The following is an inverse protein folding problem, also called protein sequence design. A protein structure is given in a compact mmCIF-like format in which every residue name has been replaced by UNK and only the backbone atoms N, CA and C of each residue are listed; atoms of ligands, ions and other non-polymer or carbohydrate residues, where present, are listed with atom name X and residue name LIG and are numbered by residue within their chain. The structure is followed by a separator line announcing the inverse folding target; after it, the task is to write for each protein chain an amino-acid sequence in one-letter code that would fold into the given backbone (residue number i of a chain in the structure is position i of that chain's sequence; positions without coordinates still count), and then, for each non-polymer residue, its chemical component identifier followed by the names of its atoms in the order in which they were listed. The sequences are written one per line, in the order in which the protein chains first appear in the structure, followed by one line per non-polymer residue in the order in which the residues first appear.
data_IF_449294770564
#
_entry.id   IF_449294770564
#
_cell.length_a   1.000
_cell.length_b   1.000
_cell.length_c   1.000
_cell.angle_alpha   90.00
_cell.angle_beta   90.00
_cell.angle_gamma   90.00
#
_symmetry.space_group_name_H-M   'P 1'
#
loop_
_entity.id
_entity.type
_entity.pdbx_description
1 polymer ?
#
# COMPACT_ATOMS: atom_id res chain seq x y z
N UNK A 1 -50.19 8.58 -21.05
CA UNK A 1 -50.75 10.21 -20.58
C UNK A 1 -51.16 11.22 -21.64
N UNK A 2 -50.10 11.60 -22.61
CA UNK A 2 -50.64 12.26 -23.74
C UNK A 2 -51.66 11.28 -24.54
N UNK A 3 -51.62 10.23 -24.89
CA UNK A 3 -52.41 9.73 -25.88
C UNK A 3 -53.73 9.31 -25.64
N UNK A 4 -53.68 9.44 -24.05
CA UNK A 4 -55.49 9.26 -23.83
C UNK A 4 -56.07 10.55 -23.83
N UNK A 5 -55.22 11.92 -23.66
CA UNK A 5 -55.90 13.21 -23.61
C UNK A 5 -56.41 13.30 -25.24
N UNK A 6 -55.64 12.87 -26.40
CA UNK A 6 -55.74 13.11 -27.81
C UNK A 6 -56.95 11.97 -28.33
N UNK A 7 -57.80 10.88 -27.43
CA UNK A 7 -58.58 10.15 -27.32
C UNK A 7 -60.13 10.57 -26.69
N UNK A 8 -60.05 12.26 -26.22
CA UNK A 8 -61.62 12.16 -25.65
C UNK A 8 -61.89 11.42 -24.42
N UNK A 9 -60.88 10.50 -23.93
CA UNK A 9 -60.93 9.81 -23.19
C UNK A 9 -60.55 10.62 -21.57
N UNK A 10 -60.90 11.44 -21.34
CA UNK A 10 -60.68 12.80 -19.98
C UNK A 10 -60.89 12.33 -18.85
N UNK A 11 -61.46 11.34 -18.45
CA UNK A 11 -61.38 10.46 -16.70
C UNK A 11 -60.04 10.05 -17.09
N UNK A 12 -60.03 9.09 -17.75
CA UNK A 12 -58.40 8.02 -18.17
C UNK A 12 -57.71 9.03 -17.77
N UNK A 13 -57.65 9.86 -18.68
CA UNK A 13 -56.30 10.59 -18.67
C UNK A 13 -55.85 11.71 -17.30
N UNK A 14 -56.98 11.95 -16.49
CA UNK A 14 -56.89 12.31 -15.29
C UNK A 14 -56.35 11.79 -14.46
N UNK A 15 -56.62 10.53 -14.33
CA UNK A 15 -55.92 9.39 -13.44
C UNK A 15 -54.60 8.85 -13.47
N UNK A 16 -53.87 8.81 -15.15
CA UNK A 16 -52.81 9.08 -15.15
C UNK A 16 -51.89 10.16 -15.26
N UNK A 17 -52.58 11.49 -15.10
CA UNK A 17 -51.78 12.56 -14.79
C UNK A 17 -51.45 12.78 -13.56
N UNK A 18 -52.67 12.03 -12.42
CA UNK A 18 -52.63 12.26 -10.98
C UNK A 18 -51.31 11.06 -10.71
N UNK A 19 -51.70 10.34 -11.45
CA UNK A 19 -50.70 8.98 -10.76
C UNK A 19 -49.07 9.74 -11.04
N UNK A 20 -49.06 10.20 -12.73
CA UNK A 20 -47.31 10.48 -12.90
C UNK A 20 -47.23 11.55 -12.01
N UNK A 21 -47.83 12.48 -12.15
CA UNK A 21 -48.02 13.74 -10.35
C UNK A 21 -47.26 12.94 -9.07
N UNK A 22 -48.00 11.82 -8.75
CA UNK A 22 -47.49 11.36 -7.19
C UNK A 22 -46.38 10.64 -7.73
N UNK A 23 -45.87 10.10 -8.77
CA UNK A 23 -44.66 9.49 -8.50
C UNK A 23 -43.55 10.59 -9.05
N UNK A 24 -43.66 12.07 -9.30
CA UNK A 24 -43.05 12.48 -9.69
C UNK A 24 -42.28 13.39 -8.85
N UNK A 25 -43.85 13.47 -7.59
CA UNK A 25 -43.37 14.04 -6.13
C UNK A 25 -42.52 12.97 -5.18
N UNK A 26 -42.68 11.68 -5.28
CA UNK A 26 -41.86 10.92 -4.49
C UNK A 26 -40.93 10.69 -4.99
N UNK A 27 -40.62 10.79 -6.24
CA UNK A 27 -39.17 11.13 -6.94
C UNK A 27 -38.37 11.77 -6.32
N UNK A 28 -38.51 13.28 -6.62
CA UNK A 28 -38.73 14.19 -5.75
C UNK A 28 -38.12 14.42 -4.48
N UNK A 29 -39.00 14.06 -3.84
CA UNK A 29 -38.80 13.25 -2.32
C UNK A 29 -37.38 12.30 -1.95
N UNK A 30 -37.28 11.26 -2.82
CA UNK A 30 -36.29 10.49 -2.34
C UNK A 30 -35.00 10.99 -2.96
N UNK A 31 -35.27 12.04 -4.15
CA UNK A 31 -33.79 13.18 -4.20
C UNK A 31 -33.04 13.93 -3.50
N UNK A 32 -33.92 14.64 -2.42
CA UNK A 32 -34.00 15.04 -1.45
C UNK A 32 -33.20 14.73 -0.53
N UNK A 33 -33.84 13.22 0.31
CA UNK A 33 -33.48 12.54 1.17
C UNK A 33 -31.87 12.17 0.69
N UNK A 34 -31.44 11.51 -0.70
CA UNK A 34 -30.33 11.27 -1.38
C UNK A 34 -29.11 12.55 -0.91
N UNK A 35 -29.31 13.94 -1.54
CA UNK A 35 -29.00 14.87 -1.51
C UNK A 35 -28.82 14.83 0.14
N UNK A 36 -29.03 15.06 1.05
CA UNK A 36 -28.85 14.86 2.74
C UNK A 36 -27.86 14.02 3.11
N UNK A 37 -28.56 12.39 2.35
CA UNK A 37 -27.68 11.16 2.95
C UNK A 37 -26.31 11.48 2.22
N UNK A 38 -25.33 12.14 0.69
CA UNK A 38 -24.51 12.46 0.26
C UNK A 38 -23.67 13.38 1.13
N UNK A 39 -24.62 14.62 1.72
CA UNK A 39 -24.13 15.31 2.68
C UNK A 39 -23.20 14.77 4.09
N UNK A 40 -23.96 14.09 4.22
CA UNK A 40 -23.32 13.51 5.13
C UNK A 40 -22.38 12.03 5.26
N UNK A 41 -21.88 12.26 4.01
CA UNK A 41 -20.67 11.12 3.60
C UNK A 41 -21.04 9.80 3.24
N UNK A 42 -22.25 9.27 3.60
CA UNK A 42 -22.91 8.21 3.44
C UNK A 42 -22.30 7.73 1.85
N UNK A 43 -22.29 8.24 0.70
CA UNK A 43 -22.24 7.29 -0.56
C UNK A 43 -21.01 7.15 -0.45
N UNK A 44 -19.71 7.78 -0.15
CA UNK A 44 -18.08 7.70 0.23
C UNK A 44 -18.24 6.24 1.15
N UNK A 45 -18.69 6.28 2.42
CA UNK A 45 -18.29 5.36 2.92
C UNK A 45 -19.29 4.12 2.47
N UNK A 46 -20.22 4.51 1.77
CA UNK A 46 -20.99 2.76 1.18
C UNK A 46 -19.68 2.17 -0.23
N UNK A 47 -18.79 3.68 -0.57
CA UNK A 47 -17.90 2.95 -1.61
C UNK A 47 -16.71 2.26 -1.28
N UNK A 48 -16.58 2.50 0.35
CA UNK A 48 -15.37 2.18 0.81
C UNK A 48 -16.00 1.23 1.94
N UNK A 49 -16.70 0.18 2.40
CA UNK A 49 -16.93 -1.04 3.03
C UNK A 49 -16.37 -2.07 2.80
N UNK A 50 -15.67 -2.13 1.98
CA UNK A 50 -14.92 -3.52 1.40
C UNK A 50 -13.46 -2.96 0.41
N UNK A 51 -12.25 -2.89 0.69
CA UNK A 51 -11.44 -2.62 -0.25
C UNK A 51 -11.16 -3.94 -1.19
N UNK A 52 -11.24 -4.07 -2.39
CA UNK A 52 -10.49 -4.93 -3.30
C UNK A 52 -8.98 -4.37 -3.26
N UNK A 53 -8.15 -6.05 -3.59
CA UNK A 53 -7.01 -6.33 -3.57
C UNK A 53 -7.00 -6.09 -4.94
N UNK A 54 -8.13 -6.11 -6.32
CA UNK A 54 -7.61 -5.92 -7.81
C UNK A 54 -7.91 -5.07 -8.64
N UNK A 55 -7.88 -4.25 -9.45
CA UNK A 55 -8.11 -2.95 -10.28
C UNK A 55 -9.64 -3.37 -11.31
N UNK A 56 -9.74 -4.94 -11.49
CA UNK A 56 -11.25 -4.78 -12.54
C UNK A 56 -12.14 -5.73 -11.72
N UNK A 57 -12.42 -5.71 -10.14
CA UNK A 57 -13.14 -6.67 -9.75
C UNK A 57 -14.56 -5.82 -8.99
N UNK A 58 -14.09 -4.27 -8.69
CA UNK A 58 -14.95 -3.26 -8.50
C UNK A 58 -15.88 -2.72 -9.20
N UNK A 59 -16.03 -2.61 -10.54
CA UNK A 59 -17.50 -2.41 -11.30
C UNK A 59 -18.79 -3.60 -11.23
N UNK A 60 -18.43 -4.44 -10.74
CA UNK A 60 -19.09 -5.78 -10.19
C UNK A 60 -19.75 -5.51 -8.68
N UNK A 61 -18.74 -5.09 -8.12
CA UNK A 61 -19.42 -4.84 -6.94
C UNK A 61 -20.34 -3.55 -6.46
N UNK A 62 -20.19 -2.69 -7.06
CA UNK A 62 -21.10 -1.66 -7.22
C UNK A 62 -22.24 -2.10 -7.68
N UNK A 63 -22.74 -3.14 -8.42
CA UNK A 63 -23.85 -3.76 -8.82
C UNK A 63 -24.73 -4.52 -7.61
N UNK A 64 -23.95 -4.36 -6.39
CA UNK A 64 -24.39 -5.55 -5.77
C UNK A 64 -24.33 -4.89 -4.08
N UNK A 65 -23.90 -3.35 -4.21
CA UNK A 65 -24.32 -2.47 -3.12
C UNK A 65 -25.24 -2.73 -2.47
N UNK A 66 -26.04 -2.09 -1.60
CA UNK A 66 -27.66 -2.30 -0.62
C UNK A 66 -28.03 -0.86 -0.97
N UNK A 67 -29.24 -1.17 -2.44
CA UNK A 67 -29.89 0.24 -2.10
C UNK A 67 -30.24 1.33 -0.86
N UNK A 68 -29.28 1.70 -0.83
CA UNK A 68 -29.76 3.31 0.05
C UNK A 68 -29.98 4.52 -0.10
N UNK A 69 -30.78 5.78 0.54
CA UNK A 69 -30.85 6.76 0.05
C UNK A 69 -29.47 7.25 -1.05
N UNK A 70 -28.60 7.19 -0.26
CA UNK A 70 -27.19 7.42 -1.39
C UNK A 70 -27.22 6.77 -2.59
N UNK A 71 -26.99 5.34 -2.32
CA UNK A 71 -27.15 4.38 -3.66
C UNK A 71 -27.48 4.76 -4.42
N UNK A 72 -28.70 4.87 -4.65
CA UNK A 72 -30.20 4.89 -5.11
C UNK A 72 -29.98 5.38 -6.63
N UNK A 73 -29.41 6.20 -6.72
CA UNK A 73 -28.61 7.35 -8.36
C UNK A 73 -27.27 7.32 -8.83
N UNK A 74 -26.15 5.90 -7.85
CA UNK A 74 -25.42 5.91 -7.88
C UNK A 74 -24.83 5.15 -9.71
N UNK A 75 -26.23 4.52 -9.92
CA UNK A 75 -25.42 3.89 -11.52
C UNK A 75 -25.60 4.81 -12.45
N UNK A 76 -26.39 6.03 -12.22
CA UNK A 76 -26.43 7.48 -12.98
C UNK A 76 -25.48 7.95 -12.93
N UNK A 77 -24.44 8.33 -11.53
CA UNK A 77 -23.48 9.11 -10.91
C UNK A 77 -22.61 8.58 -11.80
N UNK A 78 -22.12 7.25 -11.50
CA UNK A 78 -21.05 6.40 -12.20
C UNK A 78 -21.19 6.55 -13.25
N UNK A 79 -21.89 6.81 -14.08
CA UNK A 79 -21.90 6.89 -15.82
C UNK A 79 -21.56 7.89 -16.28
N UNK A 80 -21.15 9.06 -15.37
CA UNK A 80 -20.86 10.24 -15.37
C UNK A 80 -19.14 10.29 -15.97
N UNK A 81 -18.20 10.61 -16.88
CA UNK A 81 -17.02 10.46 -16.94
C UNK A 81 -16.43 11.72 -15.56
N UNK A 82 -16.62 12.88 -15.37
CA UNK A 82 -15.71 13.48 -14.04
C UNK A 82 -16.33 12.64 -12.68
N UNK A 83 -17.59 12.10 -12.41
CA UNK A 83 -17.39 11.03 -11.14
C UNK A 83 -16.68 9.67 -11.18
N UNK A 84 -16.33 9.31 -12.64
CA UNK A 84 -15.18 8.13 -12.63
C UNK A 84 -14.03 8.54 -12.49
N UNK A 85 -13.57 9.48 -12.81
CA UNK A 85 -12.26 9.79 -13.07
C UNK A 85 -11.89 10.54 -11.48
N UNK A 86 -12.70 11.22 -10.73
CA UNK A 86 -12.88 11.94 -9.79
C UNK A 86 -12.76 10.58 -8.99
N UNK A 87 -13.27 9.51 -8.86
CA UNK A 87 -13.26 7.65 -7.87
C UNK A 87 -12.53 7.34 -8.33
N UNK A 88 -11.46 7.14 -9.83
CA UNK A 88 -10.40 6.22 -9.78
C UNK A 88 -9.25 7.17 -9.10
N UNK A 89 -9.35 8.66 -9.10
CA UNK A 89 -8.16 9.10 -8.09
C UNK A 89 -8.56 8.88 -6.43
N UNK A 90 -9.78 8.55 -6.24
CA UNK A 90 -9.85 9.04 -4.90
C UNK A 90 -9.11 7.61 -4.45
N UNK A 91 -9.54 6.21 -5.32
CA UNK A 91 -9.52 4.98 -4.81
C UNK A 91 -7.67 4.71 -4.91
N UNK A 92 -6.71 5.54 -5.81
CA UNK A 92 -5.85 5.62 -6.43
C UNK A 92 -4.78 5.76 -4.74
N UNK A 93 -5.32 7.18 -4.37
CA UNK A 93 -5.30 7.45 -3.63
C UNK A 93 -5.09 6.72 -1.95
N UNK A 94 -6.51 6.41 -1.96
CA UNK A 94 -6.76 4.97 -0.59
C UNK A 94 -5.94 4.03 -0.86
N UNK A 95 -5.15 3.66 -1.80
CA UNK A 95 -4.37 2.56 -1.85
C UNK A 95 -2.96 3.02 -1.65
N UNK A 96 -2.61 4.31 -2.19
CA UNK A 96 -1.66 4.85 -1.88
C UNK A 96 -1.27 4.76 -0.27
N UNK A 97 -2.50 5.64 0.49
CA UNK A 97 -2.03 5.44 2.21
C UNK A 97 -1.78 3.67 2.45
N UNK A 98 -2.81 2.88 1.76
CA UNK A 98 -2.41 1.45 2.86
C UNK A 98 -0.96 0.97 2.12
N UNK A 99 -0.13 1.19 1.14
CA UNK A 99 1.22 1.12 0.84
C UNK A 99 2.23 1.84 1.39
N UNK A 100 1.51 3.40 2.11
CA UNK A 100 2.74 3.95 2.66
C UNK A 100 2.36 3.68 4.48
N UNK A 101 1.46 3.14 4.66
CA UNK A 101 1.38 1.90 5.72
C UNK A 101 1.68 0.97 6.19
N UNK A 102 1.87 0.60 4.98
CA UNK A 102 2.99 -1.01 4.68
C UNK A 102 4.95 -0.72 4.80
N UNK A 103 4.78 0.57 4.07
CA UNK A 103 6.43 1.33 4.02
C UNK A 103 6.41 1.73 5.80
N UNK A 104 5.77 2.29 6.38
CA UNK A 104 5.59 2.29 7.85
C UNK A 104 6.08 1.05 8.89
N UNK A 105 5.50 0.16 8.53
CA UNK A 105 5.83 -0.82 9.20
C UNK A 105 7.38 -1.54 8.85
N UNK A 106 7.20 -1.73 7.70
CA UNK A 106 8.58 -2.34 6.87
C UNK A 106 9.78 -1.56 7.55
N UNK A 107 9.64 -0.41 7.45
CA UNK A 107 10.50 0.74 8.08
C UNK A 107 11.08 0.26 9.80
N UNK A 108 9.91 -0.01 10.84
CA UNK A 108 10.07 -0.51 11.85
C UNK A 108 10.51 -1.62 12.23
N UNK A 109 10.45 -3.06 10.94
CA UNK A 109 11.48 -4.08 10.33
C UNK A 109 12.83 -3.82 10.75
N UNK A 110 13.17 -2.47 9.52
CA UNK A 110 14.39 -2.57 9.37
C UNK A 110 15.36 -1.70 10.85
N UNK A 111 14.60 -1.12 11.38
CA UNK A 111 14.67 -0.37 12.28
C UNK A 111 15.69 -1.45 13.50
N UNK A 112 14.89 -2.44 13.74
CA UNK A 112 14.76 -3.66 14.82
C UNK A 112 16.08 -4.41 14.03
N UNK A 113 15.99 -4.75 13.15
CA UNK A 113 17.58 -5.33 12.23
C UNK A 113 18.72 -4.61 12.07
N UNK A 114 18.41 -3.56 12.25
CA UNK A 114 19.74 -2.47 12.40
C UNK A 114 19.98 -2.72 13.99
N UNK A 115 19.43 -2.43 15.06
CA UNK A 115 19.42 -2.85 16.19
C UNK A 115 20.03 -3.88 16.57
N UNK A 116 19.52 -5.19 16.24
CA UNK A 116 20.28 -6.61 16.28
C UNK A 116 21.26 -6.67 15.37
N UNK A 117 21.66 -5.96 14.50
CA UNK A 117 22.92 -5.89 13.74
C UNK A 117 23.89 -5.69 14.73
N UNK A 118 23.40 -4.20 14.83
CA UNK A 118 24.73 -3.74 16.19
C UNK A 118 25.24 -4.21 17.33
N UNK A 119 23.98 -4.99 17.99
CA UNK A 119 24.16 -5.71 19.11
C UNK A 119 24.67 -6.99 19.20
N UNK A 120 24.78 -7.87 17.85
CA UNK A 120 25.59 -9.40 17.64
C UNK A 120 27.09 -8.45 17.49
N UNK A 121 27.09 -6.99 16.73
CA UNK A 121 28.36 -6.39 16.35
C UNK A 121 29.26 -6.80 17.59
N UNK A 122 28.60 -5.53 18.44
CA UNK A 122 29.33 -5.08 19.90
C UNK A 122 29.58 -6.43 20.51
N UNK A 123 28.83 -7.38 20.67
CA UNK A 123 28.91 -8.93 20.85
C UNK A 123 30.12 -9.92 20.44
N UNK A 124 30.27 -9.87 18.92
CA UNK A 124 31.26 -10.67 18.25
C UNK A 124 32.45 -9.86 18.10
N UNK A 125 32.58 -8.88 18.03
CA UNK A 125 33.88 -7.52 17.55
C UNK A 125 35.09 -7.95 19.14
N UNK A 126 34.68 -8.34 20.06
CA UNK A 126 35.90 -8.58 21.59
C UNK A 126 36.43 -10.04 21.06
N UNK A 127 35.52 -11.04 20.73
CA UNK A 127 35.70 -12.47 20.34
C UNK A 127 36.66 -12.82 19.19
N UNK A 128 36.63 -11.45 18.19
CA UNK A 128 37.43 -11.98 16.84
C UNK A 128 38.85 -11.17 17.72
N UNK A 129 38.55 -9.51 18.35
CA UNK A 129 39.64 -9.07 19.06
C UNK A 129 40.64 -9.99 19.59
N UNK A 130 40.29 -11.07 20.59
CA UNK A 130 40.76 -11.81 21.48
C UNK A 130 41.61 -12.87 20.80
N UNK A 131 40.76 -13.13 19.88
CA UNK A 131 41.64 -13.98 18.96
C UNK A 131 42.66 -13.46 17.85
N UNK A 132 42.39 -12.37 16.93
CA UNK A 132 43.64 -11.86 16.78
C UNK A 132 44.83 -11.50 17.92
N UNK A 133 44.50 -10.85 18.87
CA UNK A 133 45.64 -10.79 20.04
C UNK A 133 46.39 -11.79 20.21
N UNK A 134 46.05 -13.47 20.19
CA UNK A 134 46.54 -14.54 20.22
C UNK A 134 47.61 -14.83 18.89
N UNK A 135 47.92 -13.65 18.26
CA UNK A 135 47.92 -14.19 17.06
C UNK A 135 49.23 -13.40 16.65
N UNK A 136 50.34 -13.22 17.44
CA UNK A 136 51.78 -12.76 17.24
C UNK A 136 52.52 -12.61 16.13
N UNK A 137 52.17 -11.97 15.23
CA UNK A 137 52.81 -11.54 13.52
C UNK A 137 54.25 -11.43 13.84
N UNK A 138 54.81 -10.65 14.70
CA UNK A 138 56.03 -10.69 14.86
C UNK A 138 57.17 -11.38 15.83
N UNK A 139 56.23 -12.56 16.41
CA UNK A 139 57.11 -13.37 17.21
C UNK A 139 57.26 -14.44 15.69
N UNK A 140 56.25 -14.57 14.85
CA UNK A 140 55.98 -15.92 13.51
C UNK A 140 57.17 -15.35 12.60
N UNK A 141 57.23 -14.25 12.02
CA UNK A 141 58.32 -13.23 11.08
C UNK A 141 59.57 -13.41 11.87
N UNK A 142 59.37 -13.04 13.19
CA UNK A 142 61.37 -13.37 13.77
C UNK A 142 61.79 -14.92 13.62
N UNK A 143 60.85 -15.89 14.09
CA UNK A 143 61.13 -17.33 13.92
C UNK A 143 60.75 -17.62 12.26
N UNK A 144 60.53 -17.15 11.06
CA UNK A 144 60.47 -17.50 10.10
C UNK A 144 62.41 -16.77 9.97
N UNK A 145 62.53 -15.53 9.54
CA UNK A 145 63.59 -15.17 9.55
C UNK A 145 64.95 -16.12 10.45
N UNK A 146 64.58 -16.71 11.62
CA UNK A 146 65.94 -17.15 11.91
C UNK A 146 65.87 -19.02 11.68
N UNK A 147 64.47 -19.28 11.27
CA UNK A 147 64.80 -20.83 10.05
C UNK A 147 65.62 -20.37 9.10
N UNK A 148 65.64 -18.77 8.15
CA UNK A 148 66.24 -18.58 7.23
C UNK A 148 67.47 -18.85 7.11
N UNK A 149 67.63 -18.10 8.27
CA UNK A 149 69.31 -17.66 8.69
C UNK A 149 70.08 -18.99 8.93
N UNK A 150 69.50 -19.80 9.55
CA UNK A 150 70.25 -21.16 10.32
C UNK A 150 70.10 -21.78 8.88
N UNK A 151 69.47 -21.96 7.92
CA UNK A 151 69.44 -22.89 6.55
C UNK A 151 70.41 -22.20 5.71
N UNK A 152 70.31 -20.52 5.94
CA UNK A 152 71.26 -20.06 5.04
C UNK A 152 72.92 -20.64 5.86
N UNK A 153 72.80 -20.29 6.92
CA UNK A 153 74.19 -21.05 7.46
C UNK A 153 74.50 -22.55 7.06
N UNK A 154 73.99 -23.59 7.26
CA UNK A 154 73.79 -25.06 6.78
C UNK A 154 74.29 -25.21 5.87
N UNK A 155 74.05 -24.06 4.43
CA UNK A 155 74.18 -24.58 3.01
C UNK A 155 75.24 -23.76 2.95
N UNK A 156 75.90 -22.73 3.47
CA UNK A 156 76.99 -22.28 3.42
C UNK A 156 78.37 -22.96 3.96
N UNK A 157 78.15 -23.71 5.23
CA UNK A 157 79.22 -24.31 5.50
C UNK A 157 78.80 -25.87 4.90
N UNK A 158 77.43 -26.19 4.28
CA UNK A 158 77.92 -27.74 3.65
C UNK A 158 77.69 -28.61 4.96
N UNK A 159 76.76 -28.26 6.10
CA UNK A 159 76.45 -29.39 6.89
C UNK A 159 75.67 -30.00 6.29
N UNK A 160 76.02 -31.17 6.13
CA UNK A 160 75.20 -32.57 5.61
C UNK A 160 74.23 -33.09 7.16
N UNK A 161 74.75 -33.12 8.21
CA UNK A 161 74.43 -34.27 8.95
C UNK A 161 73.08 -32.75 9.45
N UNK A 162 73.15 -31.64 9.08
CA UNK A 162 72.03 -30.73 9.88
C UNK A 162 70.25 -30.95 9.62
N UNK A 163 69.98 -31.40 8.15
CA UNK A 163 69.47 -31.36 8.00
C UNK A 163 68.50 -33.17 7.73
N UNK A 164 69.14 -33.81 8.00
CA UNK A 164 69.07 -35.54 8.66
C UNK A 164 67.29 -35.44 9.40
N UNK A 165 67.06 -36.54 9.16
CA UNK A 165 65.77 -37.27 9.75
C UNK A 165 66.30 -37.60 10.91
N UNK A 166 65.36 -37.28 12.02
CA UNK A 166 65.32 -37.87 13.26
C UNK A 166 66.27 -39.05 13.98
N UNK A 167 65.97 -39.97 13.13
CA UNK A 167 66.04 -41.42 12.94
C UNK A 167 67.44 -41.51 12.72
N UNK A 168 68.18 -40.69 11.54
CA UNK A 168 69.37 -40.50 11.00
C UNK A 168 70.39 -39.29 12.05
N UNK A 169 69.62 -38.42 12.46
CA UNK A 169 70.61 -37.91 13.57
C UNK A 169 71.08 -38.62 14.66
N UNK A 170 70.34 -39.49 15.60
CA UNK A 170 69.88 -40.35 16.61
C UNK A 170 71.11 -41.41 16.59
N UNK A 171 71.11 -42.09 15.15
CA UNK A 171 71.96 -42.83 14.52
C UNK A 171 73.78 -42.57 14.14
N UNK A 172 73.52 -41.19 13.71
CA UNK A 172 74.62 -40.36 13.74
C UNK A 172 75.16 -40.18 15.24
N UNK A 173 75.04 -39.40 16.20
CA UNK A 173 75.34 -38.95 17.41
C UNK A 173 75.30 -40.31 18.28
N UNK A 174 75.04 -41.79 17.74
CA UNK A 174 75.06 -42.98 18.41
C UNK A 174 76.65 -43.32 17.86
N UNK A 175 76.92 -43.18 16.44
CA UNK A 175 77.77 -43.60 15.71
C UNK A 175 79.18 -42.55 16.45
N UNK A 176 79.18 -40.97 16.55
CA UNK A 176 79.28 -40.34 17.17
C UNK A 176 80.39 -40.67 18.54
N UNK A 177 79.07 -41.23 19.65
CA UNK A 177 79.69 -41.43 20.60
C UNK A 177 80.55 -42.66 20.74
N UNK A 178 80.01 -43.93 19.94
CA UNK A 178 80.88 -44.95 19.51
C UNK A 178 82.14 -44.49 19.09
N UNK A 179 82.82 -44.09 18.01
CA UNK A 179 83.46 -43.39 17.59
C UNK A 179 84.50 -42.63 18.75
N UNK A 180 84.19 -41.93 19.73
CA UNK A 180 84.69 -41.24 21.06
C UNK A 180 85.58 -42.07 21.61
N UNK A 181 84.17 -43.24 22.35
CA UNK A 181 84.67 -44.26 23.10
C UNK A 181 85.91 -45.20 22.30
N UNK A 182 86.15 -45.30 21.24
CA UNK A 182 87.11 -46.17 20.24
C UNK A 182 88.28 -45.83 20.90
N UNK A 183 88.59 -44.31 20.61
CA UNK A 183 89.25 -43.36 20.22
C UNK A 183 90.07 -43.32 21.83
N UNK A 184 89.73 -44.14 22.87
CA UNK A 184 90.46 -44.33 23.86
C UNK A 184 90.64 -45.46 24.48
N UNK A 185 90.80 -47.22 23.67
CA UNK A 185 90.50 -47.91 23.36
C UNK A 185 92.39 -48.56 23.35
N UNK A 186 93.00 -49.80 23.78
CA UNK A 186 94.09 -49.68 23.04
C UNK A 186 94.06 -50.48 21.64
N UNK A 187 95.73 -50.26 21.15
CA UNK A 187 95.73 -51.27 19.89
C UNK A 187 95.46 -52.69 19.55
N UNK A 188 94.72 -53.18 19.55
CA UNK A 188 94.73 -54.94 19.37
C UNK A 188 93.62 -55.06 18.30
N UNK A 189 94.08 -56.18 17.47
CA UNK A 189 93.51 -56.41 16.22
C UNK A 189 92.05 -56.77 16.10
N UNK A 190 91.15 -57.01 17.30
CA UNK A 190 90.00 -57.06 17.37
C UNK A 190 89.33 -55.26 17.26
N UNK A 191 90.26 -54.13 17.96
CA UNK A 191 89.71 -53.25 17.87
C UNK A 191 89.84 -52.52 16.62
N UNK A 192 91.32 -52.70 16.01
CA UNK A 192 91.45 -52.15 15.06
C UNK A 192 90.33 -52.57 13.87
N UNK A 193 89.93 -53.99 14.20
CA UNK A 193 88.51 -54.04 13.18
C UNK A 193 87.21 -53.20 13.51
N UNK A 194 87.24 -53.59 14.84
CA UNK A 194 85.96 -52.16 15.22
C UNK A 194 86.36 -50.60 14.41
N UNK A 195 87.10 -50.36 14.25
CA UNK A 195 87.60 -48.87 14.08
C UNK A 195 86.95 -49.22 12.73
N UNK A 196 87.47 -49.97 11.40
CA UNK A 196 86.95 -50.23 10.18
C UNK A 196 85.55 -49.85 10.03
N UNK A 197 84.99 -50.68 10.72
CA UNK A 197 83.69 -51.15 10.61
C UNK A 197 82.74 -49.60 10.92
N UNK A 198 83.39 -48.85 11.89
CA UNK A 198 82.84 -47.98 12.57
C UNK A 198 83.16 -46.59 11.33
N UNK A 199 84.33 -46.69 10.81
CA UNK A 199 84.76 -45.91 9.58
C UNK A 199 83.72 -45.73 8.47
N UNK A 200 83.68 -47.41 8.27
CA UNK A 200 82.75 -47.65 6.70
C UNK A 200 81.23 -47.65 6.87
N UNK A 201 80.41 -47.59 8.12
CA UNK A 201 79.02 -47.32 8.88
C UNK A 201 79.34 -45.06 8.48
N UNK A 202 80.21 -44.61 9.40
CA UNK A 202 80.44 -43.02 9.17
C UNK A 202 80.18 -42.75 7.67
N UNK A 203 81.30 -43.35 7.39
CA UNK A 203 81.22 -42.64 6.13
C UNK A 203 80.14 -43.05 5.10
N UNK A 204 79.19 -44.22 5.02
CA UNK A 204 78.35 -44.67 4.22
C UNK A 204 77.05 -44.01 4.75
N UNK A 205 77.07 -43.50 6.41
CA UNK A 205 75.98 -42.54 6.83
C UNK A 205 75.87 -41.19 5.93
N UNK A 206 77.03 -40.80 6.28
CA UNK A 206 77.69 -39.38 5.49
C UNK A 206 77.32 -39.56 4.42
N UNK A 207 77.42 -40.51 3.41
CA UNK A 207 77.24 -40.30 2.09
C UNK A 207 75.66 -40.42 1.65
N UNK A 208 75.04 -41.04 2.33
CA UNK A 208 73.68 -41.42 2.07
C UNK A 208 72.82 -39.83 2.50
N UNK A 209 73.30 -39.27 3.51
CA UNK A 209 72.96 -38.04 3.82
C UNK A 209 73.30 -37.07 3.57
N UNK A 210 74.75 -37.11 2.71
CA UNK A 210 74.94 -36.22 0.79
C UNK A 210 74.11 -36.28 -0.17
N UNK A 211 73.66 -37.45 -0.51
CA UNK A 211 73.09 -37.43 -1.62
C UNK A 211 71.74 -37.25 -1.50
N UNK A 212 70.78 -37.17 -0.06
CA UNK A 212 69.74 -36.56 -0.13
C UNK A 212 70.02 -34.94 0.21
N UNK A 213 71.02 -34.73 0.43
CA UNK A 213 71.06 -33.15 0.88
C UNK A 213 70.48 -32.18 0.19
N UNK A 214 70.81 -32.18 -1.29
CA UNK A 214 70.01 -30.66 -1.99
C UNK A 214 68.63 -31.32 -2.23
N UNK A 215 68.33 -32.07 -2.09
CA UNK A 215 66.59 -32.28 -1.85
C UNK A 215 65.96 -31.98 -0.84
N UNK A 216 66.45 -32.07 0.50
CA UNK A 216 66.51 -32.03 1.98
C UNK A 216 66.32 -29.95 1.49
N UNK A 217 67.44 -29.66 1.39
CA UNK A 217 67.88 -27.91 1.27
C UNK A 217 66.42 -27.25 0.46
N UNK A 218 66.25 -28.16 -1.02
CA UNK A 218 64.98 -27.58 -1.80
C UNK A 218 63.48 -27.89 -0.82
N UNK A 219 63.68 -29.01 -0.13
CA UNK A 219 62.22 -29.09 1.04
C UNK A 219 62.19 -28.18 1.49
N UNK A 220 63.26 -27.19 2.37
CA UNK A 220 63.01 -26.51 3.53
C UNK A 220 62.60 -25.36 2.91
N UNK A 221 63.34 -25.11 2.07
CA UNK A 221 63.25 -23.43 1.54
C UNK A 221 62.08 -23.67 0.93
N UNK A 222 61.15 -24.93 0.48
CA UNK A 222 59.80 -24.63 -0.40
C UNK A 222 58.97 -24.43 0.91
N UNK A 223 59.20 -25.19 2.14
CA UNK A 223 58.18 -25.09 3.47
C UNK A 223 58.77 -23.29 3.71
N UNK A 224 59.48 -22.87 4.18
CA UNK A 224 59.87 -21.59 4.30
C UNK A 224 59.37 -20.43 3.73
N UNK A 225 59.12 -20.88 1.98
CA UNK A 225 58.22 -19.98 1.23
C UNK A 225 56.42 -20.03 1.47
N UNK A 226 55.92 -21.55 1.74
CA UNK A 226 54.95 -21.90 1.92
C UNK A 226 54.31 -21.14 3.04
N UNK A 227 55.34 -20.97 4.05
CA UNK A 227 55.36 -19.67 5.57
C UNK A 227 55.25 -18.75 5.28
N UNK A 228 55.81 -17.93 4.65
CA UNK A 228 55.81 -16.56 4.09
C UNK A 228 54.29 -16.53 3.44
N UNK A 229 54.04 -17.19 2.51
CA UNK A 229 52.99 -16.97 2.10
C UNK A 229 51.66 -16.94 3.53
N UNK A 230 51.56 -18.04 4.21
CA UNK A 230 50.69 -18.00 5.10
C UNK A 230 50.86 -16.82 5.75
N UNK A 231 51.87 -16.30 6.16
CA UNK A 231 52.39 -15.10 6.53
C UNK A 231 51.37 -13.59 6.54
N UNK A 232 51.63 -13.73 4.89
CA UNK A 232 51.42 -12.81 4.14
C UNK A 232 49.77 -12.40 4.57
N UNK A 233 49.20 -13.69 3.97
CA UNK A 233 47.65 -14.09 4.34
C UNK A 233 47.39 -13.59 5.04
N UNK A 234 47.71 -14.25 6.50
CA UNK A 234 47.04 -13.65 8.09
C UNK A 234 47.25 -12.13 7.83
N UNK A 235 48.23 -11.40 7.57
CA UNK A 235 48.11 -9.91 7.35
C UNK A 235 47.25 -9.45 6.78
N UNK A 236 46.84 -9.71 5.62
CA UNK A 236 46.10 -9.55 4.41
C UNK A 236 44.60 -9.57 5.24
N UNK A 237 44.41 -10.35 6.09
CA UNK A 237 42.86 -10.88 6.76
C UNK A 237 42.82 -10.15 7.70
N UNK A 238 44.08 -9.74 8.65
CA UNK A 238 44.32 -8.48 9.42
C UNK A 238 43.94 -6.99 9.08
N UNK A 239 44.36 -6.98 8.14
CA UNK A 239 43.83 -5.32 6.89
C UNK A 239 42.45 -5.33 6.31
N UNK A 240 42.30 -6.56 5.69
CA UNK A 240 40.60 -6.53 5.62
C UNK A 240 39.77 -6.19 6.72
N UNK A 241 40.31 -7.27 7.74
CA UNK A 241 39.42 -7.50 9.72
C UNK A 241 39.24 -5.43 9.73
N UNK A 242 40.30 -5.08 9.84
CA UNK A 242 39.89 -3.73 10.11
C UNK A 242 39.77 -2.65 9.69
N UNK A 243 39.33 -3.05 8.26
CA UNK A 243 38.85 -2.33 6.60
C UNK A 243 37.20 -2.11 7.44
N UNK A 244 36.89 -3.59 7.42
CA UNK A 244 35.60 -3.97 7.58
C UNK A 244 35.08 -3.70 8.94
N UNK A 245 36.20 -3.02 9.80
CA UNK A 245 35.61 -2.37 11.66
C UNK A 245 35.23 -1.32 11.24
N UNK A 246 36.09 -0.10 10.32
CA UNK A 246 35.95 1.01 10.01
C UNK A 246 34.54 1.17 9.50
N UNK A 247 34.59 0.36 8.55
CA UNK A 247 33.44 0.44 7.15
C UNK A 247 31.82 0.29 7.85
N UNK A 248 32.13 -0.70 8.70
CA UNK A 248 30.57 -1.21 9.40
C UNK A 248 30.27 -0.20 10.43
N UNK A 249 31.13 0.69 11.26
CA UNK A 249 30.62 1.51 11.39
C UNK A 249 30.10 2.96 11.15
N UNK A 250 30.98 3.00 9.52
CA UNK A 250 29.56 4.17 8.79
C UNK A 250 28.49 3.33 8.45
N UNK A 251 28.60 2.05 7.61
CA UNK A 251 27.55 1.48 7.34
C UNK A 251 26.41 1.73 8.29
N UNK A 252 26.35 1.20 9.49
CA UNK A 252 25.66 1.36 10.92
C UNK A 252 24.47 3.19 10.86
N UNK A 253 25.84 3.98 10.66
CA UNK A 253 25.46 5.52 10.95
C UNK A 253 24.56 6.01 9.72
N UNK A 254 25.19 5.79 8.69
CA UNK A 254 24.66 5.87 7.03
C UNK A 254 22.73 4.82 7.47
N UNK A 255 22.89 4.03 7.22
CA UNK A 255 21.18 3.31 7.65
C UNK A 255 20.30 3.53 8.15
N UNK A 256 21.12 4.02 9.90
CA UNK A 256 20.37 5.08 10.63
C UNK A 256 19.48 6.67 10.29
N UNK A 257 20.79 7.04 9.43
CA UNK A 257 20.10 8.34 8.99
C UNK A 257 19.10 7.97 8.00
N UNK A 258 19.56 7.14 6.94
CA UNK A 258 18.63 6.97 5.66
C UNK A 258 17.19 6.22 6.37
N UNK A 259 17.20 5.43 7.23
CA UNK A 259 15.88 4.86 8.11
C UNK A 259 14.98 6.35 8.38
N UNK A 260 15.60 7.27 9.09
CA UNK A 260 15.08 8.24 9.84
C UNK A 260 14.62 9.16 9.18
N UNK A 261 15.27 9.49 7.86
CA UNK A 261 14.88 9.96 6.88
C UNK A 261 13.66 9.56 5.77
N UNK A 262 13.75 8.70 5.49
CA UNK A 262 12.60 7.45 5.20
C UNK A 262 10.97 7.64 5.94
N UNK A 263 11.55 7.10 7.40
CA UNK A 263 10.39 7.54 8.75
C UNK A 263 9.83 9.02 8.17
N UNK A 264 10.56 9.72 8.05
CA UNK A 264 9.99 11.52 7.82
C UNK A 264 9.03 11.72 6.76
N UNK A 265 9.73 11.00 5.63
CA UNK A 265 9.30 11.48 4.51
C UNK A 265 7.83 10.84 4.17
N UNK A 266 7.67 9.33 4.72
CA UNK A 266 6.50 8.25 4.66
C UNK A 266 5.51 9.36 5.35
N UNK A 267 5.66 9.79 6.41
CA UNK A 267 4.78 10.44 7.54
C UNK A 267 4.35 11.42 6.97
N UNK A 268 5.10 12.41 6.35
CA UNK A 268 4.87 13.68 5.17
C UNK A 268 3.96 13.16 3.88
N UNK A 269 3.83 12.47 3.39
CA UNK A 269 3.28 12.11 2.36
C UNK A 269 2.15 11.09 2.82
N UNK A 270 2.13 10.25 4.00
CA UNK A 270 0.91 9.72 4.57
C UNK A 270 -0.12 10.96 4.80
N UNK A 271 0.55 12.46 5.77
CA UNK A 271 -0.40 13.56 5.57
C UNK A 271 -0.91 13.93 4.76
N UNK A 272 -0.09 14.00 3.58
CA UNK A 272 -0.87 14.77 2.52
C UNK A 272 -1.69 13.55 1.97
N UNK A 273 -1.57 12.50 1.56
CA UNK A 273 -2.35 11.85 1.05
C UNK A 273 -3.79 11.82 2.05
N UNK A 274 -3.92 12.16 2.98
CA UNK A 274 -4.79 11.95 4.02
C UNK A 274 -6.07 13.12 3.36
N UNK A 275 -5.20 14.22 3.22
CA UNK A 275 -5.56 15.71 3.08
C UNK A 275 -6.30 15.58 1.75
N UNK A 276 -5.65 15.22 0.78
CA UNK A 276 -5.77 14.89 -0.50
C UNK A 276 -7.31 13.58 -0.81
N UNK A 277 -7.07 12.65 0.47
CA UNK A 277 -7.97 12.30 0.25
C UNK A 277 -9.80 12.65 0.45
N UNK A 278 -9.42 13.65 1.85
CA UNK A 278 -10.52 13.92 1.97
C UNK A 278 -11.18 15.36 1.02
N UNK A 279 -10.10 15.68 0.66
CA UNK A 279 -10.64 17.03 -0.90
C UNK A 279 -11.16 16.16 -1.89
N UNK A 280 -10.06 14.79 -2.41
CA UNK A 280 -10.99 14.35 -3.14
C UNK A 280 -12.54 13.35 -2.90
N UNK A 281 -12.82 13.10 -1.88
CA UNK A 281 -14.23 12.63 -1.27
C UNK A 281 -15.35 14.34 -1.35
N UNK A 282 -14.84 14.92 -0.91
CA UNK A 282 -15.85 16.29 -0.80
C UNK A 282 -15.95 16.77 -2.52
N UNK A 283 -15.18 16.40 -3.27
CA UNK A 283 -15.57 16.92 -4.84
C UNK A 283 -16.62 15.86 -5.35
N UNK A 284 -16.07 14.50 -4.79
CA UNK A 284 -17.02 13.49 -5.11
C UNK A 284 -18.57 13.40 -5.04
N UNK A 285 -18.53 14.36 -3.63
CA UNK A 285 -19.98 14.12 -3.01
C UNK A 285 -20.54 15.81 -3.83
N UNK A 286 -19.74 16.80 -3.55
CA UNK A 286 -19.85 18.23 -4.64
C UNK A 286 -20.84 17.92 -6.31
N UNK A 287 -19.98 16.95 -6.63
CA UNK A 287 -20.52 16.44 -8.21
C UNK A 287 -21.69 15.94 -8.04
N UNK A 288 -21.73 14.49 -7.47
CA UNK A 288 -23.00 14.02 -7.01
C UNK A 288 -24.22 14.57 -6.94
N UNK A 289 -24.38 16.14 -5.85
CA UNK A 289 -25.36 16.65 -5.26
C UNK A 289 -25.41 18.10 -6.42
N UNK A 290 -24.75 18.59 -7.04
CA UNK A 290 -24.80 18.91 -8.34
C UNK A 290 -25.63 18.09 -9.40
N UNK A 291 -25.29 17.36 -9.39
CA UNK A 291 -26.40 16.42 -10.85
C UNK A 291 -27.29 16.18 -9.58
N UNK A 292 -27.59 15.71 -9.14
CA UNK A 292 -28.72 15.48 -8.05
C UNK A 292 -29.85 16.82 -7.83
N UNK A 293 -29.77 17.64 -7.98
CA UNK A 293 -29.77 19.40 -8.26
C UNK A 293 -30.59 19.48 -9.40
N UNK A 294 -30.04 19.13 -10.40
CA UNK A 294 -29.81 19.10 -11.76
C UNK A 294 -31.39 18.72 -12.27
N UNK A 295 -31.21 17.41 -11.63
CA UNK A 295 -32.26 16.42 -11.50
C UNK A 295 -33.83 16.84 -11.01
N UNK A 296 -33.55 17.06 -10.07
CA UNK A 296 -34.69 18.10 -9.51
C UNK A 296 -34.72 18.75 -10.22
N UNK A 297 -34.59 20.04 -10.83
CA UNK A 297 -35.07 21.20 -11.65
C UNK A 297 -35.56 20.36 -12.83
N UNK A 298 -35.00 19.39 -13.63
CA UNK A 298 -35.87 18.98 -14.26
C UNK A 298 -37.24 18.30 -14.15
N UNK A 299 -37.51 17.18 -12.93
CA UNK A 299 -38.63 17.34 -12.29
C UNK A 299 -39.45 18.53 -12.01
N UNK A 300 -39.32 19.19 -11.53
CA UNK A 300 -40.03 20.36 -11.32
C UNK A 300 -40.60 21.34 -12.42
N UNK A 301 -39.98 20.81 -13.69
CA UNK A 301 -40.38 21.57 -14.81
C UNK A 301 -41.30 20.37 -15.78
N UNK A 302 -40.63 19.16 -15.06
CA UNK A 302 -42.15 17.89 -16.02
C UNK A 302 -43.47 17.92 -14.97
N UNK A 303 -43.25 18.36 -13.33
CA UNK A 303 -44.13 18.48 -12.44
C UNK A 303 -45.30 19.69 -13.39
N UNK A 304 -44.69 20.78 -13.30
CA UNK A 304 -45.48 21.96 -14.08
C UNK A 304 -45.75 21.41 -15.51
N UNK A 305 -45.60 20.69 -15.58
CA UNK A 305 -46.10 20.06 -17.58
C UNK A 305 -47.44 19.09 -17.16
N UNK A 306 -47.16 18.34 -16.24
CA UNK A 306 -48.35 17.46 -15.70
C UNK A 306 -49.60 18.26 -14.73
N UNK A 307 -49.37 19.72 -14.23
CA UNK A 307 -50.12 20.49 -13.63
C UNK A 307 -50.98 21.28 -14.51
N UNK A 308 -49.85 21.77 -15.80
CA UNK A 308 -50.70 22.71 -17.11
C UNK A 308 -51.73 21.34 -17.43
N UNK A 309 -51.33 20.54 -17.77
CA UNK A 309 -51.64 19.29 -18.64
C UNK A 309 -53.05 19.04 -18.40
N UNK A 310 -52.96 18.77 -16.61
CA UNK A 310 -54.44 18.36 -15.79
C UNK A 310 -55.07 19.57 -15.74
N UNK A 311 -54.71 20.81 -16.14
CA UNK A 311 -55.57 21.87 -15.79
C UNK A 311 -56.11 22.14 -17.13
N UNK A 312 -55.32 22.00 -18.35
CA UNK A 312 -56.41 21.77 -19.44
C UNK A 312 -57.25 20.95 -19.85
N UNK A 313 -57.06 19.94 -19.33
CA UNK A 313 -57.72 18.37 -18.82
C UNK A 313 -59.36 18.37 -18.48
N UNK A 314 -59.11 19.44 -17.47
CA UNK A 314 -60.27 19.71 -16.15
C UNK A 314 -61.09 20.86 -17.18
N UNK A 315 -60.71 21.64 -18.17
CA UNK A 315 -60.73 22.80 -18.61
C UNK A 315 -62.10 22.49 -19.84
N UNK A 316 -60.96 21.16 -20.74
CA UNK A 316 -61.94 20.51 -21.59
C UNK A 316 -63.52 19.76 -21.45
N UNK A 317 -63.21 19.30 -20.52
CA UNK A 317 -64.00 18.29 -19.72
C UNK A 317 -65.22 19.41 -18.90
N UNK A 318 -64.78 20.73 -18.09
CA UNK A 318 -65.89 21.05 -17.59
C UNK A 318 -66.74 21.88 -18.97
N UNK A 319 -65.97 22.40 -20.19
CA UNK A 319 -66.57 23.00 -21.53
C UNK A 319 -67.65 21.58 -22.05
N UNK A 320 -67.07 20.61 -22.02
CA UNK A 320 -67.59 19.34 -22.56
C UNK A 320 -69.50 19.02 -21.48
N UNK A 321 -69.13 18.88 -20.86
CA UNK A 321 -69.95 19.36 -19.89
C UNK A 321 -71.33 20.52 -20.16
N UNK A 322 -70.64 21.10 -20.13
CA UNK A 322 -71.35 22.44 -20.52
C UNK A 322 -71.89 22.20 -22.13
N UNK A 323 -71.23 21.65 -23.09
CA UNK A 323 -71.85 21.46 -24.00
C UNK A 323 -72.85 20.44 -23.93
N UNK A 324 -72.69 19.42 -23.42
CA UNK A 324 -73.76 18.43 -23.35
C UNK A 324 -74.86 18.63 -22.42
N UNK A 325 -74.87 19.76 -21.68
CA UNK A 325 -76.12 20.10 -20.66
C UNK A 325 -76.45 21.09 -21.96
N UNK A 326 -76.08 22.23 -22.50
CA UNK A 326 -77.03 22.40 -23.97
C UNK A 326 -77.38 22.23 -24.40
N UNK A 327 -76.94 20.59 -25.12
CA UNK A 327 -77.63 19.93 -26.07
C UNK A 327 -78.96 19.84 -25.31
N UNK A 328 -78.43 18.81 -23.98
CA UNK A 328 -79.83 18.03 -23.04
C UNK A 328 -81.39 19.33 -23.00
N UNK A 329 -80.53 20.71 -23.04
CA UNK A 329 -81.28 21.78 -22.86
C UNK A 329 -82.46 22.01 -23.97
N UNK A 330 -81.72 21.89 -24.98
CA UNK A 330 -82.29 22.02 -26.63
C UNK A 330 -83.26 20.57 -27.45
N UNK A 331 -82.94 19.47 -26.64
CA UNK A 331 -83.59 18.17 -27.23
C UNK A 331 -84.83 18.14 -26.11
N UNK A 332 -84.63 18.80 -24.69
CA UNK A 332 -85.53 19.06 -23.97
C UNK A 332 -86.85 20.19 -24.26
N UNK A 333 -86.30 21.01 -24.98
CA UNK A 333 -86.87 22.28 -25.20
C UNK A 333 -87.74 21.53 -26.76
N UNK A 334 -87.15 20.56 -27.54
CA UNK A 334 -87.23 20.30 -28.49
C UNK A 334 -88.88 19.04 -28.46
N UNK A 335 -88.40 18.30 -27.39
CA UNK A 335 -89.34 17.09 -26.65
C UNK A 335 -90.54 18.11 -26.45
N UNK A 336 -90.48 19.17 -25.42
CA UNK A 336 -91.31 19.79 -24.85
C UNK A 336 -92.39 20.52 -25.64
N UNK A 337 -91.81 20.46 -27.23
CA UNK A 337 -92.91 21.24 -28.27
C UNK A 337 -93.52 20.41 -29.26
N UNK A 338 -93.99 18.46 -28.65
CA UNK A 338 -94.57 18.28 -29.21
C UNK A 338 -95.73 18.31 -27.90
N UNK A 339 -96.23 18.25 -27.48
CA UNK A 339 -97.32 18.17 -26.31
C UNK A 339 -97.44 19.58 -25.73
N UNK A 340 -98.43 19.84 -25.65
CA UNK A 340 -99.42 21.37 -25.38
C UNK A 340 -99.61 21.97 -26.55
N UNK A 341 -100.92 21.56 -27.56
CA UNK A 341 -101.45 22.17 -28.37
C UNK A 341 -102.76 21.73 -27.53
N UNK A 342 -103.26 22.38 -26.96
CA UNK A 342 -104.89 22.65 -26.47
C UNK A 342 -104.34 23.76 -24.77
N UNK A 343 -105.65 24.21 -24.90
CA UNK A 343 -106.52 24.79 -23.63
C UNK A 343 -105.65 25.97 -23.15
N UNK A 344 -105.72 27.77 -23.98
CA UNK A 344 -107.07 28.73 -23.61
C UNK A 344 -107.26 29.20 -21.76
N UNK A 345 -107.56 30.19 -21.46
CA UNK A 345 -107.46 31.73 -21.47
C UNK A 345 -107.53 32.27 -20.58
N UNK A 346 -107.92 33.94 -20.95
CA UNK A 346 -108.37 34.50 -20.05
C UNK A 346 -107.49 35.37 -18.89
N UNK A 347 -106.59 36.68 -19.16
CA UNK A 347 -107.00 38.20 -19.25
C UNK A 347 -107.14 38.35 -17.63
N UNK A 348 -106.23 39.55 -16.77
CA UNK A 348 -106.25 40.97 -17.20
C UNK A 348 -105.14 41.52 -16.94
N UNK A 349 -104.93 43.13 -17.32
CA UNK A 349 -103.99 44.13 -17.23
C UNK A 349 -103.65 44.65 -15.85
N UNK A 350 -102.47 45.01 -15.12
CA UNK A 350 -101.86 46.28 -15.67
C UNK A 350 -100.59 46.81 -14.71
N UNK A 351 -99.58 47.33 -15.92
CA UNK A 351 -98.61 48.12 -15.28
C UNK A 351 -98.16 49.13 -13.91
N UNK A 352 -97.48 49.63 -13.15
CA UNK A 352 -96.24 49.67 -13.46
C UNK A 352 -95.53 49.97 -12.01
N UNK A 353 -93.76 49.56 -12.56
CA UNK A 353 -92.73 50.94 -11.93
C UNK A 353 -92.45 50.20 -10.11
N UNK A 354 -91.21 49.46 -10.66
CA UNK A 354 -89.85 49.62 -10.16
C UNK A 354 -89.88 49.61 -8.65
N UNK A 355 -88.44 48.73 -8.51
CA UNK A 355 -87.17 48.81 -7.60
C UNK A 355 -87.51 49.21 -6.10
N UNK A 356 -87.55 48.18 -5.12
CA UNK A 356 -86.28 47.82 -4.30
C UNK A 356 -85.82 48.68 -3.55
N UNK A 357 -85.43 48.68 -2.36
CA UNK A 357 -85.12 49.24 -1.14
C UNK A 357 -83.89 48.72 -0.40
N UNK A 358 -82.83 49.09 -0.13
CA UNK A 358 -81.89 48.64 0.66
C UNK A 358 -81.88 48.35 1.94
N UNK A 359 -81.19 47.58 2.95
CA UNK A 359 -79.96 47.42 2.72
C UNK A 359 -79.65 46.61 4.21
N UNK A 360 -78.70 46.09 4.63
CA UNK A 360 -78.05 45.99 6.39
C UNK A 360 -76.87 44.57 6.30
N UNK A 361 -75.78 45.02 6.04
CA UNK A 361 -74.89 45.43 7.31
C UNK A 361 -74.23 43.88 8.03
N UNK A 362 -72.53 44.41 8.08
CA UNK A 362 -71.78 44.02 8.94
C UNK A 362 -72.47 44.04 10.60
N UNK A 363 -71.58 43.33 12.09
CA UNK A 363 -70.11 43.61 12.22
C UNK A 363 -70.01 42.36 12.57
N UNK A 364 -68.64 41.59 13.29
CA UNK A 364 -67.39 42.51 13.98
C UNK A 364 -66.30 41.73 13.86
N UNK A 365 -65.02 42.25 14.61
CA UNK A 365 -64.01 43.38 15.12
C UNK A 365 -63.80 42.27 16.00
N UNK A 366 -62.07 41.69 15.90
CA UNK A 366 -61.72 42.12 16.62
C UNK A 366 -61.54 42.14 17.84
N UNK A 367 -60.50 41.82 19.12
CA UNK A 367 -59.68 42.63 19.31
C UNK A 367 -57.99 41.91 19.49
N UNK A 368 -56.68 42.83 19.26
CA UNK A 368 -55.63 43.20 19.59
C UNK A 368 -55.56 43.36 21.33
N UNK A 369 -54.43 42.79 21.70
CA UNK A 369 -53.66 43.65 22.81
C UNK A 369 -52.44 42.38 22.94
N UNK A 370 -51.23 42.85 22.57
CA UNK A 370 -50.37 43.93 22.99
C UNK A 370 -50.04 42.96 24.47
N UNK A 371 -49.01 43.31 25.05
CA UNK A 371 -47.31 43.85 26.07
C UNK A 371 -47.03 41.92 26.51
N UNK A 372 -45.65 41.78 26.26
CA UNK A 372 -44.47 42.28 26.63
C UNK A 372 -43.00 41.44 27.37
N UNK A 373 -42.23 42.36 26.64
CA UNK A 373 -40.87 41.35 27.56
C UNK A 373 -40.01 40.46 26.80
N UNK A 374 -38.93 40.78 26.47
CA UNK A 374 -37.02 40.47 26.85
C UNK A 374 -37.02 39.14 26.17
#
# INVERSE_FOLDING_TARGET
PYAYGALSAHAKAIDAYEDSRAKLWSERNAIDETIVAISQNELIDALFVEQPTDEMSWFRRLEELPITPATRYLHELIAQHAFQEGFKNLRDLVFMRGNLESWRQNLEVFDHMLVARQARYARVLPQVRDYARGIDLVALRQQHQMFAAELNDIVSTNDVMALTSYEEAESWAMLNDIGRNMSAMSTTEANDLMRTKHRVLSGFSYWEANEKFPSRVWQTEKALKELDQGIIDIQASFTKLNQAHADARGEFSGFAQTIAQSKQHTASLSRQTVVLINEQAADLNRLAIEELQDRKLRLDGYLSQVQYALATIYDQAAHQNLIDQQEAAVEAKQTAGSEVDSEQETTEEEKVDDVEAQPILEPATEPAAEDETS
#
